data_IF_129191127322
#
_entry.id   IF_129191127322
#
_cell.length_a   1.000
_cell.length_b   1.000
_cell.length_c   1.000
_cell.angle_alpha   90.00
_cell.angle_beta   90.00
_cell.angle_gamma   90.00
#
_symmetry.space_group_name_H-M   'P 1'
#
loop_
_entity.id
_entity.type
_entity.pdbx_description
1 polymer ?
#
# COMPACT_ATOMS: atom_id res chain seq x y z
N UNK A 1 -49.52 26.84 14.01
CA UNK A 1 -49.20 26.23 14.99
C UNK A 1 -50.55 26.23 15.56
N UNK A 2 -50.95 24.65 16.12
CA UNK A 2 -52.42 24.65 17.36
C UNK A 2 -51.99 25.33 18.43
N UNK A 3 -52.97 25.96 18.66
CA UNK A 3 -53.01 26.65 20.36
C UNK A 3 -53.03 25.81 21.61
N UNK A 4 -52.39 25.06 22.22
CA UNK A 4 -51.98 24.87 23.42
C UNK A 4 -53.58 25.33 24.28
N UNK A 5 -54.73 24.62 24.38
CA UNK A 5 -55.80 25.80 25.27
C UNK A 5 -55.64 24.36 26.45
N UNK A 6 -55.55 23.14 26.53
CA UNK A 6 -55.47 22.31 28.18
C UNK A 6 -54.54 21.56 28.29
N UNK A 7 -54.01 21.04 29.32
CA UNK A 7 -53.06 20.30 30.38
C UNK A 7 -52.85 18.94 29.22
N UNK A 8 -53.86 18.46 28.79
CA UNK A 8 -53.94 17.20 27.51
C UNK A 8 -53.35 17.63 26.55
N UNK A 9 -53.60 18.38 25.94
CA UNK A 9 -52.53 19.07 24.50
C UNK A 9 -51.33 19.59 24.55
N UNK A 10 -50.87 19.64 25.85
CA UNK A 10 -49.76 19.82 26.39
C UNK A 10 -49.26 18.67 26.56
N UNK A 11 -49.06 17.81 26.75
CA UNK A 11 -48.74 16.24 27.38
C UNK A 11 -48.92 15.46 25.74
N UNK A 12 -49.47 15.61 25.00
CA UNK A 12 -49.88 15.31 23.45
C UNK A 12 -48.50 16.04 23.17
N UNK A 13 -48.30 17.67 22.89
CA UNK A 13 -47.40 18.15 22.34
C UNK A 13 -46.02 17.54 22.97
N UNK A 14 -45.80 17.25 24.04
CA UNK A 14 -44.40 16.77 24.62
C UNK A 14 -44.14 15.38 24.23
N UNK A 15 -45.34 14.45 23.89
CA UNK A 15 -44.85 13.35 23.72
C UNK A 15 -44.57 12.87 22.28
N UNK A 16 -45.34 14.31 21.29
CA UNK A 16 -44.87 14.28 20.10
C UNK A 16 -43.54 14.48 19.70
N UNK A 17 -42.87 15.60 20.49
CA UNK A 17 -41.62 16.28 20.75
C UNK A 17 -40.98 15.08 20.66
N UNK A 18 -40.99 14.31 22.30
CA UNK A 18 -40.13 13.36 22.45
C UNK A 18 -39.66 11.99 21.54
N UNK A 19 -40.71 11.76 20.61
CA UNK A 19 -40.39 11.05 19.58
C UNK A 19 -40.01 11.49 18.79
N UNK A 20 -40.05 12.87 17.77
CA UNK A 20 -39.12 13.52 17.28
C UNK A 20 -38.03 13.22 17.67
N UNK A 21 -37.59 13.92 18.77
CA UNK A 21 -36.30 13.89 19.24
C UNK A 21 -35.28 12.83 19.41
N UNK A 22 -36.22 11.89 19.37
CA UNK A 22 -35.54 10.42 19.63
C UNK A 22 -35.09 9.79 18.48
N UNK A 23 -35.81 10.14 17.21
CA UNK A 23 -35.82 9.91 16.21
C UNK A 23 -34.33 10.78 15.36
N UNK A 24 -34.52 11.85 15.47
CA UNK A 24 -33.33 13.22 15.50
C UNK A 24 -31.88 12.60 15.80
N UNK A 25 -31.81 11.80 16.90
CA UNK A 25 -30.96 11.41 18.09
C UNK A 25 -30.21 10.39 17.21
N UNK A 26 -31.10 9.31 16.77
CA UNK A 26 -30.55 8.02 16.28
C UNK A 26 -30.40 8.51 14.40
N UNK A 27 -30.92 9.38 13.54
CA UNK A 27 -29.78 10.18 12.45
C UNK A 27 -28.87 10.28 12.66
N UNK A 28 -28.48 11.10 13.79
CA UNK A 28 -27.40 11.93 13.95
C UNK A 28 -25.89 10.81 14.71
N UNK A 29 -26.54 9.71 15.50
CA UNK A 29 -25.79 8.82 15.71
C UNK A 29 -25.43 7.78 14.46
N UNK A 30 -26.15 7.64 13.76
CA UNK A 30 -26.00 6.68 12.32
C UNK A 30 -25.53 7.94 11.43
N UNK A 31 -25.33 8.96 11.38
CA UNK A 31 -24.36 9.91 10.95
C UNK A 31 -22.50 9.89 11.16
N UNK A 32 -22.91 10.06 12.54
CA UNK A 32 -21.49 10.19 13.09
C UNK A 32 -21.07 8.56 13.13
N UNK A 33 -21.18 7.49 13.50
CA UNK A 33 -21.23 6.36 12.86
C UNK A 33 -19.65 6.35 11.53
N UNK A 34 -21.21 6.88 10.57
CA UNK A 34 -20.54 6.72 9.23
C UNK A 34 -19.72 7.82 9.01
N UNK A 35 -19.36 9.02 9.27
CA UNK A 35 -18.47 9.63 9.75
C UNK A 35 -17.32 9.64 10.14
N UNK A 36 -17.12 9.10 11.48
CA UNK A 36 -15.97 8.15 11.82
C UNK A 36 -15.33 6.95 10.86
N UNK A 37 -16.34 6.51 10.87
CA UNK A 37 -15.83 5.04 10.16
C UNK A 37 -14.78 5.63 8.70
N UNK A 38 -15.61 6.40 7.81
CA UNK A 38 -14.83 7.14 6.47
C UNK A 38 -13.81 7.39 6.94
N UNK A 39 -13.43 8.05 8.04
CA UNK A 39 -12.37 8.99 8.96
C UNK A 39 -10.91 7.59 8.97
N UNK A 40 -11.52 6.78 9.01
CA UNK A 40 -10.39 5.46 9.50
C UNK A 40 -9.66 5.75 8.83
N UNK A 41 -8.22 5.59 8.82
CA UNK A 41 -7.18 5.49 8.34
C UNK A 41 -6.56 4.16 7.14
N UNK A 42 -7.81 3.32 7.99
CA UNK A 42 -8.02 1.82 7.12
C UNK A 42 -8.70 2.02 5.92
N UNK A 43 -9.83 2.62 6.09
CA UNK A 43 -11.02 3.18 4.95
C UNK A 43 -10.52 3.60 3.46
N UNK A 44 -9.30 4.91 4.50
CA UNK A 44 -8.86 5.62 3.62
C UNK A 44 -8.00 5.30 2.55
N UNK A 45 -7.23 4.34 3.06
CA UNK A 45 -5.98 3.46 2.44
C UNK A 45 -6.22 2.86 1.47
N UNK A 46 -7.38 1.59 2.09
CA UNK A 46 -8.28 0.98 1.30
C UNK A 46 -8.71 1.51 -0.10
N UNK A 47 -9.55 2.79 0.22
CA UNK A 47 -10.34 3.40 -1.49
C UNK A 47 -9.47 4.31 -1.80
N UNK A 48 -8.12 4.43 -1.58
CA UNK A 48 -6.88 4.84 -2.35
C UNK A 48 -6.66 4.15 -3.09
N UNK A 49 -6.22 2.68 -2.33
CA UNK A 49 -5.31 1.45 -3.56
C UNK A 49 -6.03 0.95 -4.25
N UNK A 50 -7.77 0.91 -3.97
CA UNK A 50 -8.79 0.13 -5.29
C UNK A 50 -8.49 1.44 -5.89
N UNK A 51 -8.95 2.95 -5.63
CA UNK A 51 -9.01 3.11 -6.31
C UNK A 51 -7.62 3.54 -7.70
N UNK A 52 -6.70 3.56 -6.77
CA UNK A 52 -5.12 3.52 -7.74
C UNK A 52 -5.23 2.53 -8.43
N UNK A 53 -5.40 1.19 -7.39
CA UNK A 53 -5.56 0.01 -8.71
C UNK A 53 -6.04 -0.19 -9.81
N UNK A 54 -7.19 0.14 -9.82
CA UNK A 54 -8.19 0.89 -10.95
C UNK A 54 -7.51 1.09 -12.47
N UNK A 55 -6.84 2.25 -12.10
CA UNK A 55 -6.05 2.49 -13.31
C UNK A 55 -4.62 2.10 -13.99
N UNK A 56 -5.22 1.83 -15.09
CA UNK A 56 -3.70 1.31 -15.74
C UNK A 56 -2.80 1.81 -15.99
N UNK A 57 -1.97 2.85 -15.45
CA UNK A 57 -1.05 3.75 -15.44
C UNK A 57 -0.52 3.27 -14.08
N UNK A 58 -1.09 2.76 -13.12
CA UNK A 58 -0.86 2.80 -12.04
C UNK A 58 -0.11 1.07 -11.84
N UNK A 59 -0.67 0.36 -12.46
CA UNK A 59 -0.81 -0.90 -12.90
C UNK A 59 1.00 -1.41 -13.41
N UNK A 60 0.81 -0.51 -14.46
CA UNK A 60 2.39 -0.28 -15.07
C UNK A 60 3.38 0.38 -14.27
N UNK A 61 2.86 1.35 -13.55
CA UNK A 61 4.36 1.93 -12.35
C UNK A 61 4.37 1.00 -11.36
N UNK A 62 3.34 -0.25 -10.94
CA UNK A 62 3.55 -0.73 -9.95
C UNK A 62 4.17 -2.31 -10.41
N UNK A 63 4.32 -2.81 -11.53
CA UNK A 63 4.97 -3.91 -12.49
C UNK A 63 6.44 -3.05 -12.57
N UNK A 64 6.25 -2.19 -13.06
CA UNK A 64 7.74 -1.46 -13.50
C UNK A 64 8.70 -1.35 -11.88
N UNK A 65 8.21 -0.75 -10.70
CA UNK A 65 8.35 -0.06 -9.69
C UNK A 65 8.87 -1.74 -9.03
N UNK A 66 8.25 -2.55 -9.06
CA UNK A 66 8.34 -3.96 -8.30
C UNK A 66 8.82 -4.60 -9.09
N UNK A 67 9.79 -4.87 -10.19
CA UNK A 67 11.09 -5.23 -11.38
C UNK A 67 12.05 -4.13 -11.43
N UNK A 68 12.21 -3.12 -10.72
CA UNK A 68 12.96 -2.20 -10.43
C UNK A 68 13.55 -3.10 -8.51
N UNK A 69 12.69 -3.62 -7.83
CA UNK A 69 13.02 -3.81 -6.32
C UNK A 69 13.08 -4.95 -6.61
N UNK A 70 12.86 -6.13 -7.15
CA UNK A 70 13.50 -7.09 -7.42
C UNK A 70 14.52 -6.81 -7.86
N UNK A 71 14.67 -6.40 -9.36
CA UNK A 71 16.23 -6.57 -9.43
C UNK A 71 17.11 -5.86 -8.59
N UNK A 72 16.49 -4.66 -8.03
CA UNK A 72 17.50 -3.93 -6.52
C UNK A 72 18.04 -5.43 -5.70
N UNK A 73 16.77 -5.94 -5.29
CA UNK A 73 17.12 -7.11 -4.31
C UNK A 73 18.20 -8.17 -4.54
N UNK A 74 17.84 -8.50 -5.91
CA UNK A 74 18.35 -9.58 -6.24
C UNK A 74 20.08 -9.18 -6.39
N UNK A 75 20.39 -7.78 -7.13
CA UNK A 75 21.67 -7.34 -7.38
C UNK A 75 22.29 -7.17 -5.68
N UNK A 76 21.68 -6.80 -4.69
CA UNK A 76 21.89 -6.55 -3.70
C UNK A 76 22.44 -8.17 -2.62
N UNK A 77 21.60 -8.89 -2.97
CA UNK A 77 21.38 -10.59 -2.49
C UNK A 77 22.28 -11.07 -3.20
N UNK A 78 23.22 -10.53 -4.60
CA UNK A 78 24.74 -11.10 -5.00
C UNK A 78 25.51 -10.97 -5.04
N UNK A 79 25.67 -9.03 -4.67
CA UNK A 79 27.03 -8.72 -4.55
C UNK A 79 26.99 -8.39 -3.24
N UNK A 80 26.39 -8.58 -2.31
CA UNK A 80 26.27 -8.04 -0.85
C UNK A 80 26.16 -9.56 -0.33
N UNK A 81 25.95 -10.69 -0.63
CA UNK A 81 25.52 -11.76 -0.27
C UNK A 81 25.95 -12.39 1.07
N UNK A 82 25.24 -12.51 2.16
CA UNK A 82 25.35 -12.67 3.74
C UNK A 82 26.72 -12.49 4.02
N UNK A 83 27.77 -11.91 3.78
CA UNK A 83 28.97 -11.49 4.13
C UNK A 83 28.93 -10.58 5.35
N UNK A 84 29.64 -11.50 6.48
CA UNK A 84 29.87 -10.51 7.65
C UNK A 84 31.35 -9.78 7.24
N UNK A 85 31.64 -9.84 6.22
CA UNK A 85 33.13 -9.05 6.04
C UNK A 85 33.01 -7.93 5.39
N UNK A 86 33.19 -6.53 6.30
CA UNK A 86 33.04 -5.54 6.28
C UNK A 86 33.69 -5.21 5.01
N UNK A 87 35.05 -5.82 4.71
CA UNK A 87 35.14 -5.33 3.12
C UNK A 87 34.80 -5.70 1.87
N UNK A 88 34.36 -7.09 2.03
CA UNK A 88 33.02 -7.06 0.91
C UNK A 88 31.70 -6.51 0.52
N UNK A 89 31.25 -5.81 1.88
CA UNK A 89 30.06 -4.71 1.61
C UNK A 89 30.62 -3.43 1.12
N UNK A 90 31.77 -2.86 1.21
CA UNK A 90 32.38 -1.57 0.60
C UNK A 90 32.42 -2.17 -0.67
N UNK A 91 33.21 -3.23 -1.09
CA UNK A 91 33.28 -3.28 -2.96
C UNK A 91 32.15 -3.88 -3.33
N UNK A 92 31.02 -4.32 -2.89
CA UNK A 92 29.94 -4.38 -3.49
C UNK A 92 29.05 -3.81 -3.83
N UNK A 93 29.25 -2.79 -2.72
CA UNK A 93 28.22 -1.13 -3.15
C UNK A 93 29.05 -0.29 -4.29
N UNK A 94 30.53 -0.70 -3.89
CA UNK A 94 31.62 0.56 -5.19
C UNK A 94 31.11 -0.22 -7.00
N UNK A 95 30.88 -1.57 -6.25
CA UNK A 95 30.29 -2.93 -7.71
C UNK A 95 29.33 -1.83 -8.21
N UNK A 96 28.23 -1.88 -6.94
CA UNK A 96 26.80 -1.72 -7.02
C UNK A 96 26.61 -0.02 -7.75
N UNK A 97 27.57 0.99 -7.05
CA UNK A 97 27.22 1.94 -7.75
C UNK A 97 27.84 1.94 -9.46
N UNK A 98 28.73 1.46 -9.80
CA UNK A 98 29.53 1.01 -11.16
C UNK A 98 28.51 0.83 -12.29
N UNK A 99 27.70 -0.76 -11.43
CA UNK A 99 26.44 -1.05 -12.59
C UNK A 99 25.18 -0.10 -12.62
N UNK A 100 24.66 0.66 -11.23
CA UNK A 100 23.74 1.64 -11.86
C UNK A 100 24.30 2.49 -12.47
N UNK A 101 25.26 3.24 -12.22
CA UNK A 101 26.03 3.89 -13.72
C UNK A 101 25.16 3.37 -15.23
N UNK A 102 25.73 2.33 -15.36
CA UNK A 102 25.82 1.45 -16.68
C UNK A 102 24.14 1.15 -16.94
N UNK A 103 23.57 0.17 -16.24
CA UNK A 103 21.88 0.29 -16.60
C UNK A 103 21.39 1.55 -16.44
N UNK A 104 21.57 2.49 -16.31
CA UNK A 104 21.10 3.41 -16.42
C UNK A 104 21.43 3.98 -17.99
N UNK A 105 22.33 3.66 -18.59
CA UNK A 105 22.72 4.13 -19.89
C UNK A 105 22.50 2.62 -21.47
N UNK A 106 22.54 1.81 -20.70
CA UNK A 106 22.79 0.41 -21.54
C UNK A 106 21.72 -0.81 -20.78
N UNK A 107 20.48 -1.30 -21.25
CA UNK A 107 19.49 -1.87 -20.78
C UNK A 107 19.97 -3.40 -20.97
N UNK A 108 20.98 -3.35 -21.87
CA UNK A 108 21.68 -4.63 -22.99
C UNK A 108 22.52 -5.37 -21.30
N UNK A 109 22.96 -4.73 -20.41
CA UNK A 109 23.86 -5.18 -19.36
C UNK A 109 22.84 -6.09 -18.46
N UNK A 110 21.49 -5.89 -18.03
CA UNK A 110 20.66 -6.77 -17.05
C UNK A 110 20.75 -8.41 -18.12
N UNK A 111 20.53 -8.08 -19.13
CA UNK A 111 20.49 -9.16 -20.51
C UNK A 111 21.71 -10.18 -19.97
N UNK A 112 23.11 -9.97 -19.70
CA UNK A 112 24.18 -10.59 -19.29
C UNK A 112 24.10 -10.74 -18.49
N UNK A 113 23.79 -10.06 -16.86
CA UNK A 113 23.40 -10.31 -15.73
C UNK A 113 22.68 -11.79 -15.70
N UNK A 114 21.53 -11.45 -15.94
CA UNK A 114 20.30 -13.08 -15.94
C UNK A 114 21.13 -13.95 -16.33
N UNK A 115 21.68 -14.27 -17.44
CA UNK A 115 22.31 -15.24 -18.38
C UNK A 115 23.29 -15.85 -17.45
N UNK A 116 24.53 -15.26 -16.59
CA UNK A 116 25.40 -15.56 -15.86
C UNK A 116 25.03 -16.15 -14.28
N UNK A 117 23.68 -15.21 -14.26
CA UNK A 117 23.41 -15.78 -12.30
C UNK A 117 22.71 -17.24 -13.07
N UNK A 118 21.76 -17.20 -13.86
CA UNK A 118 21.01 -19.06 -14.16
C UNK A 118 22.00 -19.74 -14.42
N UNK A 119 23.25 -19.64 -15.28
CA UNK A 119 24.50 -20.78 -14.82
C UNK A 119 25.05 -20.82 -13.74
N UNK A 120 25.43 -19.95 -12.62
CA UNK A 120 25.81 -20.12 -11.70
C UNK A 120 25.05 -20.55 -10.76
N UNK A 121 23.47 -20.81 -11.06
CA UNK A 121 22.54 -21.41 -9.69
C UNK A 121 22.30 -22.82 -10.42
N UNK A 122 22.81 -23.28 -12.03
CA UNK A 122 22.49 -24.31 -12.06
C UNK A 122 23.42 -25.26 -12.19
N UNK A 123 24.87 -24.91 -12.02
CA UNK A 123 26.28 -25.12 -12.33
C UNK A 123 26.51 -25.62 -10.63
N UNK A 124 26.15 -24.36 -9.16
CA UNK A 124 25.65 -25.24 -8.16
C UNK A 124 24.95 -26.39 -7.78
N UNK A 125 23.40 -26.50 -8.40
CA UNK A 125 22.86 -27.62 -8.53
C UNK A 125 23.52 -29.48 -9.34
N UNK A 126 24.01 -29.20 -10.26
CA UNK A 126 25.30 -29.99 -10.86
C UNK A 126 26.31 -30.79 -10.12
N UNK A 127 26.68 -29.60 -8.98
CA UNK A 127 27.79 -29.94 -8.03
C UNK A 127 27.56 -31.13 -7.15
N UNK A 128 26.41 -30.67 -6.56
CA UNK A 128 25.62 -31.15 -5.28
C UNK A 128 25.06 -32.78 -5.76
N UNK A 129 25.45 -33.75 -6.77
CA UNK A 129 24.63 -34.88 -6.96
C UNK A 129 25.56 -35.42 -7.10
#
# INVERSE_FOLDING_TARGET
MQKINSTGDLSFAIAQLKKKQAGQIELLQAQLYHTYDSLKPLNLIRNTILQAAGSADIKYNILNTSAGLTAGFLIKKLLVGKSTNPVLKIAGNALMFGVTNLVGKHPGFMIAVKDKFFKMIRYHRAVSS
#
